data_IF_921347464925
#
_entry.id   IF_921347464925
#
_cell.length_a   1.000
_cell.length_b   1.000
_cell.length_c   1.000
_cell.angle_alpha   90.00
_cell.angle_beta   90.00
_cell.angle_gamma   90.00
#
_symmetry.space_group_name_H-M   'P 1'
#
loop_
_entity.id
_entity.type
_entity.pdbx_description
1 polymer ?
#
# COMPACT_ATOMS: atom_id res chain seq x y z
N UNK A 1 30.57 -5.96 -4.25
CA UNK A 1 29.77 -6.27 -5.79
C UNK A 1 28.51 -5.45 -5.76
N UNK A 2 28.84 -4.70 -6.77
CA UNK A 2 27.23 -3.63 -6.83
C UNK A 2 26.11 -4.73 -7.52
N UNK A 3 24.97 -4.51 -7.28
CA UNK A 3 23.33 -4.73 -7.60
C UNK A 3 23.65 -4.22 -9.22
N UNK A 4 23.13 -4.93 -9.78
CA UNK A 4 22.16 -4.11 -10.98
C UNK A 4 21.09 -3.48 -10.64
N UNK A 5 20.70 -2.29 -11.31
CA UNK A 5 19.48 -1.59 -10.99
C UNK A 5 18.47 -2.65 -12.11
N UNK A 6 17.55 -3.23 -11.58
CA UNK A 6 16.53 -4.09 -12.23
C UNK A 6 15.83 -3.31 -13.01
N UNK A 7 14.83 -3.77 -14.27
CA UNK A 7 13.90 -3.38 -14.69
C UNK A 7 12.39 -3.65 -14.38
N UNK A 8 11.62 -2.99 -14.41
CA UNK A 8 10.39 -3.38 -13.47
C UNK A 8 9.90 -4.29 -14.43
N UNK A 9 9.61 -4.61 -15.69
CA UNK A 9 9.56 -6.21 -16.16
C UNK A 9 10.09 -7.82 -15.86
N UNK A 10 11.97 -7.21 -15.54
CA UNK A 10 12.20 -8.28 -14.97
C UNK A 10 11.85 -8.84 -13.63
N UNK A 11 11.38 -7.66 -12.95
CA UNK A 11 10.90 -7.96 -11.31
C UNK A 11 9.50 -8.41 -11.27
N UNK A 12 8.60 -8.00 -12.39
CA UNK A 12 7.41 -8.93 -12.60
C UNK A 12 7.46 -9.96 -12.80
N UNK A 13 8.23 -10.43 -14.04
CA UNK A 13 8.75 -11.93 -14.04
C UNK A 13 8.89 -12.80 -13.48
N UNK A 14 10.29 -12.10 -12.56
CA UNK A 14 10.25 -13.40 -11.98
C UNK A 14 10.23 -13.40 -10.33
N UNK A 15 9.19 -12.78 -10.10
CA UNK A 15 8.41 -12.21 -8.85
C UNK A 15 7.13 -13.41 -9.01
N UNK A 16 7.06 -14.02 -10.01
CA UNK A 16 5.66 -14.57 -10.89
C UNK A 16 4.73 -14.51 -9.30
N UNK A 17 3.50 -14.85 -9.49
CA UNK A 17 2.14 -14.68 -8.42
C UNK A 17 2.85 -13.80 -6.89
N UNK A 18 3.49 -13.19 -7.28
CA UNK A 18 3.49 -11.55 -5.86
C UNK A 18 2.43 -10.82 -6.24
N UNK A 19 2.27 -10.31 -5.38
CA UNK A 19 1.35 -8.87 -5.07
C UNK A 19 2.31 -7.65 -5.10
N UNK A 20 2.15 -6.57 -5.66
CA UNK A 20 2.88 -5.42 -6.09
C UNK A 20 2.25 -4.14 -5.04
N UNK A 21 3.07 -3.54 -4.77
CA UNK A 21 3.03 -2.19 -4.47
C UNK A 21 4.23 -1.13 -5.29
N UNK A 22 3.68 -0.97 -6.75
CA UNK A 22 4.58 0.29 -7.63
C UNK A 22 4.54 1.30 -7.03
N UNK A 23 5.46 1.92 -6.22
CA UNK A 23 5.23 3.84 -5.91
C UNK A 23 6.03 4.16 -7.23
N UNK A 24 5.01 5.15 -7.76
CA UNK A 24 5.45 5.58 -9.02
C UNK A 24 6.05 7.23 -8.72
N UNK A 25 7.60 7.81 -8.69
CA UNK A 25 8.13 8.58 -8.84
C UNK A 25 7.97 9.95 -9.62
N UNK A 26 7.64 9.29 -10.71
CA UNK A 26 7.71 10.15 -12.10
C UNK A 26 6.39 9.91 -12.93
N UNK A 27 5.80 11.09 -13.13
CA UNK A 27 4.77 10.90 -14.01
C UNK A 27 5.13 10.42 -15.63
N UNK A 28 6.26 10.39 -16.20
CA UNK A 28 7.01 9.78 -17.53
C UNK A 28 6.78 8.14 -17.47
N UNK A 29 6.68 7.99 -16.20
CA UNK A 29 7.37 6.10 -15.58
C UNK A 29 5.78 5.93 -15.72
N UNK A 30 4.45 6.49 -15.79
CA UNK A 30 3.27 6.03 -16.02
C UNK A 30 2.86 5.40 -16.82
N UNK A 31 2.81 5.58 -17.94
CA UNK A 31 2.20 4.83 -19.12
C UNK A 31 3.42 3.88 -19.20
N UNK A 32 4.62 3.50 -19.12
CA UNK A 32 5.86 2.47 -19.60
C UNK A 32 5.42 1.51 -18.31
N UNK A 33 5.44 2.04 -17.19
CA UNK A 33 5.06 1.15 -16.26
C UNK A 33 3.52 0.04 -16.26
N UNK A 34 2.40 0.54 -16.60
CA UNK A 34 1.72 0.35 -17.45
C UNK A 34 1.10 -0.55 -18.35
N UNK A 35 2.23 -0.63 -19.49
CA UNK A 35 2.44 -1.55 -20.53
C UNK A 35 3.56 -2.61 -20.24
N UNK A 36 4.23 -2.68 -18.85
CA UNK A 36 5.07 -3.55 -18.41
C UNK A 36 3.78 -4.70 -17.62
N UNK A 37 3.28 -3.97 -17.03
CA UNK A 37 2.04 -4.95 -16.12
C UNK A 37 1.23 -5.15 -16.74
N UNK A 38 0.81 -4.59 -17.50
CA UNK A 38 -0.18 -5.53 -18.60
C UNK A 38 0.09 -6.86 -18.64
N UNK A 39 1.30 -6.90 -19.29
CA UNK A 39 1.79 -8.49 -19.78
C UNK A 39 1.23 -9.73 -19.05
N UNK A 40 1.83 -9.32 -17.49
CA UNK A 40 1.95 -10.12 -16.81
C UNK A 40 1.46 -10.03 -14.74
N UNK A 41 1.14 -8.47 -14.69
CA UNK A 41 1.17 -7.95 -13.83
C UNK A 41 0.04 -6.99 -12.98
N UNK A 42 -1.10 -6.36 -13.78
CA UNK A 42 -1.60 -5.91 -13.88
C UNK A 42 -2.61 -5.74 -12.28
N UNK A 43 -3.62 -7.06 -12.81
CA UNK A 43 -4.13 -7.81 -11.66
C UNK A 43 -3.62 -8.01 -10.71
N UNK A 44 -2.36 -7.90 -10.53
CA UNK A 44 -1.64 -8.02 -8.73
C UNK A 44 -1.00 -7.01 -8.14
N UNK A 45 -0.91 -5.88 -8.84
CA UNK A 45 -0.57 -4.72 -8.65
C UNK A 45 -1.18 -2.93 -8.06
N UNK A 46 -0.88 -2.92 -6.83
CA UNK A 46 -1.37 -1.68 -6.96
C UNK A 46 -0.20 -0.57 -7.05
N UNK A 47 -0.81 0.52 -8.31
CA UNK A 47 0.16 1.47 -8.49
C UNK A 47 0.00 2.50 -7.47
N UNK A 48 1.13 3.32 -6.83
CA UNK A 48 0.93 4.25 -6.07
C UNK A 48 1.33 5.05 -5.73
N UNK A 49 1.35 6.69 -5.83
CA UNK A 49 1.51 7.59 -4.97
C UNK A 49 1.86 8.61 -4.37
N UNK A 50 2.49 9.16 -3.63
CA UNK A 50 2.45 10.74 -2.56
C UNK A 50 1.82 11.97 -3.40
N UNK A 51 2.30 11.59 -4.96
CA UNK A 51 2.29 12.83 -6.09
C UNK A 51 0.64 12.94 -6.84
N UNK A 52 -0.65 13.57 -6.24
CA UNK A 52 -2.10 13.90 -6.56
C UNK A 52 -1.79 13.29 -7.82
N UNK A 53 -1.13 14.26 -8.81
CA UNK A 53 -0.95 14.50 -10.41
C UNK A 53 -0.69 13.62 -11.00
N UNK A 54 0.35 12.48 -10.21
CA UNK A 54 0.30 10.94 -10.72
C UNK A 54 -0.39 10.19 -10.50
N UNK A 55 -1.58 10.14 -9.05
CA UNK A 55 -2.40 9.28 -8.93
C UNK A 55 -3.48 9.58 -10.29
N UNK A 56 -3.79 10.96 -10.50
CA UNK A 56 -4.53 10.96 -11.37
C UNK A 56 -4.19 10.71 -12.98
N UNK A 57 -2.77 10.89 -13.14
CA UNK A 57 -2.79 10.12 -14.53
C UNK A 57 -2.59 8.62 -14.50
N UNK A 58 -2.11 7.92 -13.26
CA UNK A 58 -2.70 6.51 -13.58
C UNK A 58 -4.51 6.48 -13.82
N UNK A 59 -5.33 6.86 -12.67
CA UNK A 59 -5.81 6.58 -12.83
C UNK A 59 -7.37 6.80 -14.42
N UNK A 60 -6.10 8.12 -15.12
CA UNK A 60 -6.68 8.22 -16.26
C UNK A 60 -6.56 7.27 -17.47
N UNK A 61 -5.10 6.79 -17.04
CA UNK A 61 -4.84 5.93 -18.31
C UNK A 61 -5.70 4.56 -18.01
N UNK A 62 -5.66 3.92 -16.87
CA UNK A 62 -6.14 2.86 -16.19
C UNK A 62 -7.24 2.76 -15.14
N UNK A 63 -8.10 3.04 -15.88
CA UNK A 63 -9.51 3.36 -14.49
C UNK A 63 -9.98 2.02 -14.05
N UNK A 64 -9.34 1.06 -14.47
CA UNK A 64 -9.56 -0.51 -13.79
C UNK A 64 -8.33 -0.67 -12.90
N UNK A 65 -7.57 -0.09 -12.96
CA UNK A 65 -6.43 -0.22 -12.18
C UNK A 65 -6.76 -0.14 -10.71
N UNK A 66 -5.89 -1.14 -9.53
CA UNK A 66 -5.69 -0.61 -8.70
C UNK A 66 -4.74 0.72 -7.91
N UNK A 67 -5.23 1.67 -7.83
CA UNK A 67 -4.37 3.01 -7.83
C UNK A 67 -4.91 3.55 -5.77
N UNK A 68 -3.36 3.62 -5.63
CA UNK A 68 -2.93 4.06 -3.84
C UNK A 68 -3.01 5.44 -3.98
N UNK A 69 -3.28 5.77 -3.09
CA UNK A 69 -2.25 7.54 -2.59
C UNK A 69 -1.91 7.88 -1.08
N UNK A 70 -0.84 7.59 -1.24
CA UNK A 70 0.67 7.94 -0.36
C UNK A 70 -0.05 9.04 0.65
N UNK A 71 -0.38 8.83 1.97
CA UNK A 71 -0.55 10.20 2.77
C UNK A 71 1.29 10.44 3.22
N UNK A 72 1.78 11.88 2.72
CA UNK A 72 2.98 11.50 3.80
C UNK A 72 3.30 12.88 4.58
N UNK A 73 1.78 13.97 4.93
CA UNK A 73 1.89 14.67 5.86
C UNK A 73 0.22 15.50 5.45
N UNK A 74 -0.01 16.42 6.77
CA UNK A 74 -1.50 17.08 6.62
C UNK A 74 -2.11 17.19 5.70
N UNK A 75 -0.89 18.44 4.55
CA UNK A 75 -1.52 18.74 3.08
C UNK A 75 -1.64 17.21 2.10
N UNK A 76 -1.55 15.93 2.42
CA UNK A 76 -2.20 15.12 1.41
C UNK A 76 -3.73 14.83 1.97
N UNK A 77 -3.76 14.71 3.02
CA UNK A 77 -5.60 14.57 3.67
C UNK A 77 -6.50 15.64 3.00
N UNK A 78 -5.93 16.79 2.45
CA UNK A 78 -6.49 17.53 1.37
C UNK A 78 -6.89 16.77 -0.06
N UNK A 79 -6.40 16.22 -0.61
CA UNK A 79 -6.26 15.82 -1.57
C UNK A 79 -7.03 13.97 -1.69
N UNK A 80 -7.32 13.59 -0.56
CA UNK A 80 -8.47 12.44 -0.24
C UNK A 80 -9.59 12.54 -0.91
N UNK A 81 -10.40 13.78 -0.65
CA UNK A 81 -11.61 14.18 -1.03
C UNK A 81 -11.39 13.92 -2.82
N UNK A 82 -10.57 14.32 -3.33
CA UNK A 82 -10.69 14.93 -4.41
C UNK A 82 -10.54 13.96 -5.58
N UNK A 83 -9.61 12.85 -5.32
CA UNK A 83 -9.37 11.63 -6.11
C UNK A 83 -9.83 10.93 -5.58
N UNK A 84 -10.94 10.66 -6.86
CA UNK A 84 -12.29 10.31 -6.72
C UNK A 84 -11.60 8.64 -7.92
N UNK A 85 -11.94 7.80 -7.25
CA UNK A 85 -11.57 6.26 -7.78
C UNK A 85 -10.92 5.53 -7.39
N UNK A 86 -10.07 6.42 -6.31
CA UNK A 86 -8.76 5.68 -5.93
C UNK A 86 -9.14 4.52 -4.69
N UNK A 87 -8.62 3.29 -4.71
CA UNK A 87 -8.72 1.66 -4.02
C UNK A 87 -7.79 1.56 -3.28
N UNK A 88 -7.08 2.72 -2.59
CA UNK A 88 -6.44 2.40 -1.48
C UNK A 88 -5.85 3.82 -0.68
N UNK A 89 -5.20 4.23 0.74
CA UNK A 89 -4.76 4.79 1.20
C UNK A 89 -3.49 4.28 1.78
N UNK A 90 -2.65 4.59 1.46
CA UNK A 90 -1.32 4.49 1.76
C UNK A 90 -1.10 5.12 2.69
N UNK A 91 -0.97 4.65 4.76
CA UNK A 91 -1.19 5.60 5.62
C UNK A 91 0.07 5.51 6.79
N UNK A 92 1.02 6.22 7.12
CA UNK A 92 1.81 5.83 7.80
C UNK A 92 1.58 5.50 9.13
N UNK A 93 2.34 4.97 10.44
CA UNK A 93 1.73 4.75 11.31
C UNK A 93 2.53 5.74 11.69
N UNK A 94 3.17 6.61 11.61
CA UNK A 94 3.54 7.79 12.42
C UNK A 94 3.09 9.00 12.68
N UNK A 95 1.69 8.92 12.10
CA UNK A 95 1.02 9.87 11.92
C UNK A 95 -0.12 9.77 13.44
N UNK A 96 0.02 8.54 14.17
CA UNK A 96 -0.46 8.48 15.50
C UNK A 96 -0.07 9.25 16.40
N UNK A 97 1.43 9.86 16.50
CA UNK A 97 2.15 10.76 16.60
C UNK A 97 1.53 12.17 17.35
N UNK A 98 1.12 12.46 15.72
CA UNK A 98 0.48 13.99 15.72
C UNK A 98 -0.81 14.44 15.76
N UNK A 99 -1.54 12.60 15.51
CA UNK A 99 -3.09 13.23 16.39
C UNK A 99 -3.84 12.35 17.19
N UNK A 100 -2.68 11.02 18.04
CA UNK A 100 -2.88 10.53 19.07
C UNK A 100 -3.77 9.50 18.32
N UNK A 101 -3.62 8.29 18.71
CA UNK A 101 -3.99 6.75 18.92
C UNK A 101 -6.15 6.52 18.42
N UNK A 102 -6.66 7.37 19.02
CA UNK A 102 -8.10 7.72 18.96
C UNK A 102 -8.56 8.27 17.93
N UNK A 103 -8.35 9.34 17.56
CA UNK A 103 -8.28 9.69 16.23
C UNK A 103 -7.56 9.55 15.09
N UNK A 104 -6.36 8.69 15.22
CA UNK A 104 -6.00 7.85 14.09
C UNK A 104 -6.68 6.83 13.89
N UNK A 105 -7.31 6.35 14.72
CA UNK A 105 -8.11 4.74 14.17
C UNK A 105 -9.73 5.66 13.82
N UNK A 106 -10.49 6.59 14.12
CA UNK A 106 -11.64 7.06 13.99
C UNK A 106 -10.91 7.36 12.44
N UNK A 107 -10.04 8.16 12.23
CA UNK A 107 -9.80 8.16 10.53
C UNK A 107 -9.60 7.14 9.98
N UNK A 108 -8.72 6.38 9.65
CA UNK A 108 -8.52 4.55 9.66
C UNK A 108 -10.32 3.99 9.28
N UNK A 109 -11.07 4.29 10.13
CA UNK A 109 -12.24 3.74 10.03
C UNK A 109 -13.59 4.39 9.04
N UNK A 110 -13.53 5.65 8.92
CA UNK A 110 -13.36 6.68 8.26
C UNK A 110 -13.73 6.38 6.76
N UNK A 111 -12.50 5.97 6.37
CA UNK A 111 -11.32 5.84 4.96
C UNK A 111 -11.82 4.63 4.94
N UNK A 112 -12.04 3.56 5.70
CA UNK A 112 -12.85 2.37 5.55
C UNK A 112 -13.75 2.14 5.59
N UNK A 113 -15.43 3.00 5.75
CA UNK A 113 -16.35 3.76 5.36
C UNK A 113 -16.46 3.74 4.32
N UNK A 114 -15.61 4.52 3.27
CA UNK A 114 -15.97 5.09 2.48
C UNK A 114 -15.21 4.25 1.01
N UNK A 115 -15.04 2.68 1.31
CA UNK A 115 -14.38 1.77 0.86
C UNK A 115 -13.26 1.92 0.16
N UNK A 116 -12.35 2.71 0.52
CA UNK A 116 -11.04 2.44 0.63
C UNK A 116 -10.10 1.53 1.57
N UNK A 117 -9.34 0.63 1.08
CA UNK A 117 -8.51 -0.55 1.52
C UNK A 117 -7.21 0.44 1.99
N UNK A 118 -6.68 0.00 3.25
CA UNK A 118 -6.02 0.94 3.97
C UNK A 118 -4.61 0.20 4.14
N UNK A 119 -3.83 0.17 3.56
CA UNK A 119 -1.80 -0.11 3.92
C UNK A 119 -1.82 0.93 4.36
N UNK A 120 -1.09 0.37 5.94
CA UNK A 120 0.26 0.49 6.50
C UNK A 120 1.35 0.82 6.41
N UNK A 121 2.27 2.03 6.40
CA UNK A 121 3.90 1.68 6.03
C UNK A 121 4.79 2.57 7.22
N UNK A 122 5.58 2.13 7.34
CA UNK A 122 6.52 2.65 8.61
C UNK A 122 7.28 3.79 8.38
N UNK A 123 7.70 5.25 9.32
CA UNK A 123 8.37 5.91 9.28
C UNK A 123 9.15 5.92 10.76
N UNK A 124 9.79 5.23 11.38
CA UNK A 124 10.56 5.41 12.32
C UNK A 124 9.82 4.77 13.60
N UNK A 125 8.87 4.08 13.52
CA UNK A 125 7.52 3.61 14.62
C UNK A 125 8.05 2.40 14.71
N UNK A 126 7.94 1.42 16.06
CA UNK A 126 7.84 0.53 16.75
C UNK A 126 6.76 -0.24 15.84
N UNK A 127 6.79 -1.38 14.89
CA UNK A 127 6.11 -1.95 14.66
C UNK A 127 5.15 -3.03 14.90
N UNK A 128 6.00 -3.56 15.74
CA UNK A 128 6.10 -4.96 16.74
C UNK A 128 5.03 -4.43 17.70
N UNK A 129 5.29 -2.71 17.83
CA UNK A 129 4.13 -2.24 19.16
C UNK A 129 3.02 -1.91 18.44
N UNK A 130 2.77 -1.14 17.21
CA UNK A 130 1.67 -0.63 16.59
C UNK A 130 0.42 -1.23 15.69
N UNK A 131 1.23 -2.04 14.75
CA UNK A 131 0.75 -3.18 14.02
C UNK A 131 -0.13 -4.03 14.37
N UNK A 132 0.05 -4.38 15.41
CA UNK A 132 -1.25 -5.60 16.23
C UNK A 132 -2.29 -4.68 16.44
N UNK A 133 -2.37 -3.51 17.03
CA UNK A 133 -2.97 -2.78 17.62
C UNK A 133 -4.31 -1.72 16.28
N UNK A 134 -3.26 -1.87 14.90
CA UNK A 134 -4.35 -1.34 13.99
C UNK A 134 -4.76 -2.46 12.99
N UNK A 135 -4.09 -3.68 13.51
CA UNK A 135 -4.42 -4.57 11.98
C UNK A 135 -5.59 -4.80 11.89
N UNK A 136 -6.51 -5.18 12.54
CA UNK A 136 -7.89 -4.95 12.50
C UNK A 136 -8.43 -3.62 11.72
N UNK A 137 -8.04 -2.56 11.14
CA UNK A 137 -8.15 -1.54 10.31
C UNK A 137 -7.25 -1.85 9.21
N UNK A 138 -6.64 -2.30 8.66
CA UNK A 138 -5.39 -2.75 8.00
C UNK A 138 -5.56 -3.58 6.92
N UNK A 139 -5.50 -3.17 5.55
CA UNK A 139 -5.32 -4.67 4.19
C UNK A 139 -4.22 -4.74 4.17
N UNK A 140 -3.31 -4.08 4.06
CA UNK A 140 -1.70 -4.53 4.24
C UNK A 140 -0.48 -3.53 4.67
N UNK A 141 0.23 -4.17 5.03
CA UNK A 141 1.31 -3.73 6.15
C UNK A 141 2.37 -3.69 5.06
N UNK A 142 3.30 -2.58 4.73
CA UNK A 142 4.56 -2.51 4.24
C UNK A 142 5.32 -2.43 5.17
N UNK A 143 6.20 -3.41 5.64
CA UNK A 143 7.78 -3.45 6.35
C UNK A 143 8.86 -3.66 5.80
N UNK A 144 10.09 -3.16 6.32
CA UNK A 144 11.40 -3.27 6.25
C UNK A 144 11.58 -4.76 6.84
N UNK A 145 10.97 -5.31 7.47
CA UNK A 145 11.32 -6.48 7.83
C UNK A 145 9.66 -7.75 7.99
N UNK A 146 9.22 -7.93 6.88
CA UNK A 146 8.27 -9.07 6.98
C UNK A 146 8.58 -9.98 7.97
N UNK A 147 9.84 -10.27 8.17
CA UNK A 147 10.31 -11.80 8.59
C UNK A 147 9.67 -11.65 10.26
N UNK A 148 10.72 -10.52 10.48
CA UNK A 148 10.49 -10.54 12.03
C UNK A 148 8.93 -10.13 12.72
N UNK A 149 8.35 -9.36 11.63
CA UNK A 149 6.52 -8.88 11.71
C UNK A 149 5.75 -9.80 12.07
N UNK A 150 6.15 -11.30 11.02
CA UNK A 150 5.44 -12.16 11.07
C UNK A 150 5.65 -12.87 12.13
N UNK A 151 6.74 -13.45 12.45
CA UNK A 151 7.11 -14.09 13.99
C UNK A 151 6.58 -13.19 15.22
N UNK A 152 6.69 -12.29 15.23
CA UNK A 152 5.79 -11.30 16.38
C UNK A 152 4.37 -11.57 16.92
N UNK A 153 3.45 -11.85 15.21
CA UNK A 153 2.24 -12.30 15.19
C UNK A 153 1.76 -13.81 15.81
N UNK A 154 2.77 -14.49 15.17
CA UNK A 154 2.67 -16.15 15.17
C UNK A 154 3.24 -16.62 16.58
N UNK A 155 3.89 -16.08 17.65
CA UNK A 155 4.49 -15.59 18.95
C UNK A 155 3.11 -15.33 19.92
N UNK A 156 2.54 -15.05 19.38
CA UNK A 156 1.40 -14.21 20.43
C UNK A 156 0.17 -14.74 19.79
N UNK A 157 -0.01 -15.82 19.40
CA UNK A 157 -1.25 -16.53 19.18
C UNK A 157 -2.60 -15.88 18.09
N UNK A 158 -2.05 -15.18 17.19
CA UNK A 158 -2.57 -13.35 16.19
C UNK A 158 -3.48 -14.16 15.11
N UNK A 159 -2.40 -14.95 14.48
CA UNK A 159 -2.76 -16.33 13.01
C UNK A 159 -3.13 -17.41 13.30
N UNK A 160 -4.33 -18.05 13.32
CA UNK A 160 -4.77 -19.14 12.87
C UNK A 160 -5.78 -19.61 12.08
N UNK A 161 -5.57 -17.98 10.95
CA UNK A 161 -6.62 -17.90 9.90
C UNK A 161 -6.16 -17.60 8.30
N UNK A 162 -4.83 -17.26 8.55
CA UNK A 162 -3.93 -16.45 6.99
C UNK A 162 -3.45 -17.21 5.91
N UNK A 163 -2.95 -18.41 6.24
CA UNK A 163 -2.74 -18.66 4.78
C UNK A 163 -3.00 -19.95 3.89
N UNK A 164 -4.62 -19.78 4.66
CA UNK A 164 -5.64 -21.18 3.41
C UNK A 164 -6.25 -20.35 2.60
N UNK A 165 -6.55 -18.62 2.17
CA UNK A 165 -7.66 -18.80 1.37
C UNK A 165 -7.23 -17.57 0.15
N UNK A 166 -5.93 -17.07 -0.29
CA UNK A 166 -5.65 -16.26 -0.91
C UNK A 166 -5.37 -17.60 -2.35
N UNK A 167 -7.10 -17.55 -2.93
CA UNK A 167 -6.84 -18.09 -4.30
C UNK A 167 -7.98 -18.62 -4.37
N UNK A 168 -9.23 -18.33 -4.15
CA UNK A 168 -10.44 -18.76 -4.17
C UNK A 168 -11.41 -17.86 -4.03
N UNK A 169 -12.35 -16.96 -5.05
CA UNK A 169 -13.15 -15.82 -4.79
C UNK A 169 -13.14 -15.31 -6.12
#
# INVERSE_FOLDING_TARGET
MGRIIPRVGDVFTRLNGAVFNADVKEARAVEPLLREAELEALERTVFSSERPEIVEAVLKACPNCRVGFSIVGYSSLMWVPRLKGIYSLHVPIDAVSYVGYGAFRSLLQSFRKRGLKIYLWNHGMDELHWIPRLLSLADAVISDDPARLRKGFYGEGVFSWGDSNVGKG
#
